data_IF_697650732983
#
_entry.id   IF_697650732983
#
_cell.length_a   1.000
_cell.length_b   1.000
_cell.length_c   1.000
_cell.angle_alpha   90.00
_cell.angle_beta   90.00
_cell.angle_gamma   90.00
#
_symmetry.space_group_name_H-M   'P 1'
#
loop_
_entity.id
_entity.type
_entity.pdbx_description
1 polymer ?
#
# COMPACT_ATOMS: atom_id res chain seq x y z
N UNK A 1 31.17 10.52 -11.86
CA UNK A 1 30.34 11.52 -10.26
C UNK A 1 29.42 11.37 -10.04
N UNK A 2 29.47 11.32 -8.82
CA UNK A 2 28.25 10.86 -7.86
C UNK A 2 27.98 11.62 -6.66
N UNK A 3 27.03 12.65 -7.00
CA UNK A 3 26.63 13.57 -6.49
C UNK A 3 25.38 12.84 -5.49
N UNK A 4 26.05 14.14 -4.25
CA UNK A 4 25.32 13.84 -2.65
C UNK A 4 23.83 14.37 -3.45
N UNK A 5 23.23 13.38 -2.66
CA UNK A 5 21.41 14.25 -2.69
C UNK A 5 21.41 15.19 -1.28
N UNK A 6 20.98 16.06 -1.23
CA UNK A 6 20.10 16.58 0.06
C UNK A 6 19.35 15.99 0.44
N UNK A 7 19.38 16.02 2.47
CA UNK A 7 18.65 14.97 2.94
C UNK A 7 17.36 15.38 3.27
N UNK A 8 16.84 16.28 2.84
CA UNK A 8 15.66 17.61 2.99
C UNK A 8 15.01 17.66 2.01
N UNK A 9 15.10 17.08 0.89
CA UNK A 9 14.59 17.16 -0.13
C UNK A 9 12.84 16.82 -0.09
N UNK A 10 12.73 15.96 0.76
CA UNK A 10 11.34 15.50 1.35
C UNK A 10 10.67 16.61 2.33
N UNK A 11 11.06 17.99 3.03
CA UNK A 11 10.41 18.64 4.02
C UNK A 11 9.99 19.74 3.29
N UNK A 12 8.83 19.96 3.33
CA UNK A 12 8.05 21.18 2.69
C UNK A 12 8.76 22.25 2.95
N UNK A 13 8.57 23.27 2.30
CA UNK A 13 9.37 24.35 2.67
C UNK A 13 8.65 25.38 3.26
N UNK A 14 9.37 26.19 4.78
CA UNK A 14 8.33 27.29 5.41
C UNK A 14 8.66 28.42 4.97
N UNK A 15 7.43 28.75 4.11
CA UNK A 15 7.69 29.95 3.30
C UNK A 15 6.98 31.14 4.21
N UNK A 16 6.37 30.90 5.13
CA UNK A 16 5.63 32.20 6.25
C UNK A 16 5.74 31.81 7.81
N UNK A 17 7.04 31.66 7.76
CA UNK A 17 7.54 31.76 9.21
C UNK A 17 7.69 30.20 9.73
N UNK A 18 6.81 29.88 10.58
CA UNK A 18 6.99 28.48 11.32
C UNK A 18 5.67 27.28 10.16
N UNK A 19 5.09 28.15 9.10
CA UNK A 19 4.17 27.30 8.52
C UNK A 19 4.39 26.88 6.97
N UNK A 20 4.45 25.97 6.49
CA UNK A 20 4.32 25.57 5.60
C UNK A 20 3.30 26.26 4.27
N UNK A 21 3.61 26.37 3.42
CA UNK A 21 2.56 27.04 2.50
C UNK A 21 0.94 26.39 2.40
N UNK A 22 1.14 25.02 2.31
CA UNK A 22 -0.24 23.90 2.54
C UNK A 22 -0.92 24.65 4.04
N UNK A 23 -0.18 24.69 5.04
CA UNK A 23 -0.87 24.60 6.56
C UNK A 23 -1.29 26.27 6.48
N UNK A 24 -0.34 27.30 5.40
CA UNK A 24 -1.01 28.76 6.16
C UNK A 24 -2.39 28.80 5.22
N UNK A 25 -2.53 27.76 4.13
CA UNK A 25 -3.72 27.71 3.24
C UNK A 25 -4.53 27.29 4.15
N UNK A 26 -4.92 26.32 5.28
CA UNK A 26 -5.99 25.70 5.58
C UNK A 26 -6.17 26.76 6.95
N UNK A 27 -5.08 27.28 7.06
CA UNK A 27 -5.43 28.71 8.55
C UNK A 27 -5.94 29.91 7.85
N UNK A 28 -5.64 30.02 6.79
CA UNK A 28 -6.41 31.58 6.04
C UNK A 28 -7.51 31.20 5.29
N UNK A 29 -7.98 29.75 5.00
CA UNK A 29 -9.10 29.07 4.55
C UNK A 29 -9.64 29.02 5.55
N UNK A 30 -9.77 28.48 6.69
CA UNK A 30 -10.90 28.57 7.94
C UNK A 30 -11.16 30.02 8.66
N UNK A 31 -10.15 30.24 8.68
CA UNK A 31 -10.18 31.78 8.86
C UNK A 31 -11.09 33.18 7.81
N UNK A 32 -11.12 32.51 6.82
CA UNK A 32 -12.11 33.28 5.81
C UNK A 32 -13.48 32.11 5.83
N UNK A 33 -13.61 31.11 6.00
CA UNK A 33 -14.69 30.46 6.22
C UNK A 33 -15.60 31.08 7.25
N UNK A 34 -14.78 31.05 8.88
CA UNK A 34 -15.12 32.23 9.66
C UNK A 34 -15.59 33.43 9.52
N UNK A 35 -14.70 34.22 8.73
CA UNK A 35 -15.53 35.52 8.35
C UNK A 35 -16.81 35.50 7.71
N UNK A 36 -16.91 34.98 6.90
CA UNK A 36 -18.42 34.46 5.71
C UNK A 36 -18.89 33.94 6.79
N UNK A 37 -18.93 33.31 7.84
CA UNK A 37 -19.93 32.94 8.57
C UNK A 37 -20.19 33.62 9.59
N UNK A 38 -19.88 34.86 10.06
CA UNK A 38 -19.97 36.06 10.82
C UNK A 38 -20.77 36.93 10.43
N UNK A 39 -20.75 37.10 9.21
CA UNK A 39 -21.54 37.91 8.09
C UNK A 39 -22.72 37.89 7.42
N UNK A 40 -22.17 36.38 7.82
CA UNK A 40 -23.95 35.28 7.00
C UNK A 40 -25.01 34.95 7.42
N UNK A 41 -24.51 34.81 9.04
CA UNK A 41 -25.74 34.84 10.14
C UNK A 41 -25.76 35.78 11.27
N UNK A 42 -27.09 36.01 10.91
CA UNK A 42 -27.77 37.64 12.32
C UNK A 42 -27.72 37.01 13.74
N UNK A 43 -28.00 35.72 13.67
CA UNK A 43 -27.62 35.08 15.62
C UNK A 43 -26.29 34.69 15.93
N UNK A 44 -25.40 35.87 16.48
CA UNK A 44 -24.37 35.67 17.33
C UNK A 44 -24.11 34.08 17.47
N UNK A 45 -24.89 33.66 18.40
CA UNK A 45 -24.70 32.84 19.44
C UNK A 45 -24.60 31.80 18.48
N UNK A 46 -25.39 31.06 17.41
CA UNK A 46 -25.39 30.26 16.30
C UNK A 46 -24.06 30.82 15.89
N UNK A 47 -23.51 31.11 15.06
CA UNK A 47 -22.75 31.65 14.39
C UNK A 47 -20.93 31.22 15.05
N UNK A 48 -21.19 31.69 16.24
CA UNK A 48 -20.30 30.89 17.40
C UNK A 48 -20.08 29.53 17.11
N UNK A 49 -21.53 29.17 17.58
CA UNK A 49 -21.17 27.91 17.87
C UNK A 49 -20.64 26.86 16.23
N UNK A 50 -21.03 27.28 14.77
CA UNK A 50 -20.59 26.89 14.07
C UNK A 50 -18.99 27.48 13.66
N UNK A 51 -18.48 28.50 14.07
CA UNK A 51 -17.23 28.41 13.83
C UNK A 51 -16.04 27.83 14.83
N UNK A 52 -16.88 27.06 15.66
CA UNK A 52 -15.75 26.43 16.73
C UNK A 52 -15.64 24.67 16.26
N UNK A 53 -16.39 24.02 15.38
CA UNK A 53 -15.89 22.98 15.32
C UNK A 53 -15.01 23.75 13.50
N UNK A 54 -15.13 24.49 12.95
CA UNK A 54 -14.36 25.25 11.77
C UNK A 54 -12.99 25.35 12.23
N UNK A 55 -13.11 26.33 13.03
CA UNK A 55 -11.50 26.70 13.28
C UNK A 55 -10.57 25.54 13.98
N UNK A 56 -11.46 24.20 14.87
CA UNK A 56 -10.76 23.42 15.30
C UNK A 56 -10.51 22.01 14.01
N UNK A 57 -11.14 21.99 12.77
CA UNK A 57 -11.00 21.45 11.91
C UNK A 57 -9.65 21.78 11.03
N UNK A 58 -9.72 23.72 11.01
CA UNK A 58 -8.57 24.21 10.32
C UNK A 58 -7.51 23.84 10.87
N UNK A 59 -7.61 24.17 12.29
CA UNK A 59 -6.03 23.89 13.51
C UNK A 59 -5.53 22.17 13.27
N UNK A 60 -6.60 21.35 13.21
CA UNK A 60 -6.28 20.02 13.04
C UNK A 60 -5.62 19.46 11.68
N UNK A 61 -6.51 20.26 10.71
CA UNK A 61 -5.57 20.47 8.95
C UNK A 61 -4.25 20.46 9.00
N UNK A 62 -3.76 21.79 9.73
CA UNK A 62 -2.60 22.58 9.66
C UNK A 62 -1.97 21.52 11.07
N UNK A 63 -2.12 21.51 12.06
CA UNK A 63 -1.03 20.96 12.93
C UNK A 63 -0.91 19.40 13.57
N UNK A 64 -2.07 18.73 13.06
CA UNK A 64 -2.80 17.29 13.65
C UNK A 64 -1.75 16.39 12.77
N UNK A 65 -0.89 15.36 13.68
CA UNK A 65 -0.47 13.92 12.17
C UNK A 65 -0.77 13.39 13.31
N UNK A 66 -1.50 12.24 12.10
CA UNK A 66 -1.64 10.56 12.76
C UNK A 66 -0.66 9.68 12.21
N UNK A 67 0.18 8.77 12.93
CA UNK A 67 0.71 7.86 12.44
C UNK A 67 1.77 8.75 11.80
N UNK A 68 2.66 9.93 12.35
CA UNK A 68 3.58 10.45 11.50
C UNK A 68 2.74 10.83 10.11
N UNK A 69 1.63 10.93 9.82
CA UNK A 69 1.23 11.33 8.71
C UNK A 69 0.44 12.50 8.58
N UNK A 70 0.52 14.05 7.94
CA UNK A 70 -0.55 14.90 8.22
C UNK A 70 -1.62 14.39 7.81
N UNK A 71 -3.01 15.28 8.95
CA UNK A 71 -4.39 14.63 9.06
C UNK A 71 -5.40 14.70 7.35
N UNK A 72 -4.61 15.80 6.43
CA UNK A 72 -5.11 15.68 5.12
C UNK A 72 -5.40 14.37 4.60
N UNK A 73 -4.16 13.44 4.57
CA UNK A 73 -4.46 11.94 4.32
C UNK A 73 -4.86 11.50 4.43
N UNK A 74 -5.83 11.74 5.78
CA UNK A 74 -6.90 11.33 6.50
C UNK A 74 -7.97 11.54 6.01
N UNK A 75 -8.13 12.93 5.38
CA UNK A 75 -9.38 13.60 5.02
C UNK A 75 -9.90 13.15 3.81
N UNK A 76 -8.35 12.95 3.02
CA UNK A 76 -8.31 12.55 1.75
C UNK A 76 -8.75 11.18 1.39
N UNK A 77 -8.06 10.36 2.33
CA UNK A 77 -8.51 8.37 2.35
C UNK A 77 -10.49 8.11 2.77
N UNK A 78 -10.40 9.30 3.63
CA UNK A 78 -11.93 9.03 4.12
C UNK A 78 -12.47 9.48 2.75
N UNK A 79 -12.73 10.94 1.80
CA UNK A 79 -13.46 10.95 0.60
C UNK A 79 -13.11 10.30 -0.13
N UNK A 80 -11.82 9.51 -0.65
CA UNK A 80 -11.97 8.65 -1.73
C UNK A 80 -12.77 7.45 -1.64
N UNK A 81 -12.44 6.80 -0.15
CA UNK A 81 -13.44 5.48 0.51
C UNK A 81 -14.84 5.52 0.18
N UNK A 82 -15.46 7.07 0.73
CA UNK A 82 -16.82 7.17 0.69
C UNK A 82 -17.26 7.25 -0.82
N UNK A 83 -16.49 8.17 -1.80
CA UNK A 83 -17.03 8.18 -3.13
C UNK A 83 -16.39 6.77 -4.15
N UNK A 84 -16.02 6.11 -3.84
CA UNK A 84 -15.02 5.30 -4.55
C UNK A 84 -16.23 3.69 -4.55
N UNK A 85 -16.55 3.23 -5.42
CA UNK A 85 -17.11 2.29 -5.44
C UNK A 85 -16.50 0.66 -5.14
N UNK A 86 -17.23 0.53 -3.81
CA UNK A 86 -16.66 -1.26 -3.20
C UNK A 86 -16.80 -1.85 -4.39
N UNK A 87 -16.16 -2.04 -5.12
CA UNK A 87 -16.09 -3.69 -5.97
C UNK A 87 -15.16 -4.51 -5.85
N UNK A 88 -15.27 -5.04 -5.03
CA UNK A 88 -14.52 -6.05 -4.13
C UNK A 88 -14.10 -7.61 -5.16
N UNK A 89 -13.54 -7.05 -6.46
CA UNK A 89 -13.48 -8.18 -7.50
C UNK A 89 -11.95 -9.07 -6.70
N UNK A 90 -12.07 -9.99 -7.31
CA UNK A 90 -10.64 -10.81 -6.47
C UNK A 90 -10.09 -11.13 -8.19
N UNK A 91 -8.77 -9.86 -8.34
CA UNK A 91 -8.17 -9.63 -9.29
C UNK A 91 -6.60 -10.35 -9.03
N UNK A 92 -6.95 -11.68 -9.53
CA UNK A 92 -5.46 -13.24 -9.15
C UNK A 92 -4.69 -12.17 -10.96
N UNK A 93 -4.57 -11.49 -9.99
CA UNK A 93 -2.83 -10.88 -10.96
C UNK A 93 -2.20 -11.81 -10.68
N UNK A 94 -1.43 -12.62 -11.84
CA UNK A 94 -0.55 -13.20 -12.29
C UNK A 94 0.27 -12.61 -12.37
N UNK A 95 1.09 -12.59 -11.30
CA UNK A 95 2.71 -11.80 -10.83
C UNK A 95 3.21 -12.09 -12.26
N UNK A 96 3.40 -11.22 -13.54
CA UNK A 96 4.11 -10.83 -14.20
C UNK A 96 5.22 -11.11 -13.73
N UNK A 97 6.38 -12.07 -13.55
CA UNK A 97 7.78 -12.12 -13.45
C UNK A 97 8.68 -11.36 -14.40
N UNK A 98 8.75 -9.93 -13.92
CA UNK A 98 9.44 -9.20 -14.70
C UNK A 98 10.93 -9.96 -14.69
N UNK A 99 11.68 -9.58 -15.50
CA UNK A 99 12.43 -10.97 -15.92
C UNK A 99 13.92 -9.88 -14.96
N UNK A 100 13.45 -8.55 -14.62
CA UNK A 100 15.04 -7.73 -14.18
C UNK A 100 14.76 -7.89 -13.04
N UNK A 101 14.41 -8.80 -12.25
CA UNK A 101 14.50 -8.72 -10.23
C UNK A 101 14.94 -10.25 -9.88
N UNK A 102 15.54 -11.21 -11.05
CA UNK A 102 15.97 -12.35 -10.91
C UNK A 102 17.65 -11.77 -10.14
N UNK A 103 18.28 -12.42 -8.98
CA UNK A 103 19.92 -12.10 -9.38
C UNK A 103 20.29 -12.96 -9.93
N UNK A 104 20.85 -13.19 -10.97
CA UNK A 104 21.30 -13.89 -12.38
C UNK A 104 22.37 -15.15 -11.76
N UNK A 105 22.15 -15.01 -9.97
CA UNK A 105 23.32 -16.23 -9.83
C UNK A 105 22.78 -17.06 -9.00
N UNK A 106 21.40 -17.42 -9.10
CA UNK A 106 21.09 -18.48 -7.89
C UNK A 106 20.80 -19.70 -8.07
N UNK A 107 20.65 -19.95 -9.84
CA UNK A 107 19.67 -21.06 -10.32
C UNK A 107 20.17 -22.00 -10.54
N UNK A 108 21.70 -22.03 -11.52
CA UNK A 108 22.51 -23.25 -11.93
C UNK A 108 22.97 -24.32 -11.68
N UNK A 109 23.10 -23.93 -10.04
CA UNK A 109 24.60 -24.82 -9.10
C UNK A 109 23.74 -25.77 -8.55
N UNK A 110 22.40 -25.52 -7.66
CA UNK A 110 21.62 -26.08 -6.44
C UNK A 110 20.36 -27.48 -7.32
N UNK A 111 20.66 -27.28 -8.12
CA UNK A 111 19.85 -28.86 -9.17
C UNK A 111 21.02 -29.85 -9.65
N UNK A 112 20.80 -30.70 -8.45
CA UNK A 112 21.43 -32.10 -9.14
C UNK A 112 20.48 -32.43 -10.59
N UNK A 113 21.64 -32.13 -11.93
CA UNK A 113 20.96 -32.98 -12.98
C UNK A 113 20.98 -34.27 -13.07
N UNK A 114 20.03 -34.89 -12.55
CA UNK A 114 19.59 -36.33 -12.71
C UNK A 114 19.48 -36.68 -14.37
N UNK A 115 21.07 -37.44 -14.42
CA UNK A 115 20.99 -37.64 -15.91
C UNK A 115 20.10 -38.40 -16.25
N UNK A 116 19.27 -38.80 -17.49
CA UNK A 116 18.68 -39.33 -18.22
C UNK A 116 18.41 -40.61 -17.85
N UNK A 117 19.91 -41.24 -17.52
CA UNK A 117 20.00 -43.05 -17.18
C UNK A 117 19.56 -43.23 -16.02
N UNK A 118 19.72 -42.21 -14.68
CA UNK A 118 19.02 -42.22 -13.39
C UNK A 118 17.68 -42.05 -13.49
N UNK A 119 16.92 -41.20 -13.92
CA UNK A 119 15.72 -41.50 -14.13
C UNK A 119 15.53 -42.43 -14.68
N UNK A 120 15.15 -43.05 -15.92
CA UNK A 120 15.23 -44.61 -16.32
C UNK A 120 15.47 -45.40 -15.36
N UNK A 121 16.54 -45.65 -14.58
CA UNK A 121 16.62 -46.34 -13.20
C UNK A 121 15.45 -46.14 -12.42
N UNK A 122 15.29 -45.26 -11.96
CA UNK A 122 14.33 -45.17 -10.97
C UNK A 122 13.05 -45.44 -11.28
N UNK A 123 12.51 -45.18 -12.75
CA UNK A 123 11.44 -45.41 -13.37
C UNK A 123 11.28 -47.05 -13.60
N UNK A 124 12.33 -47.78 -13.76
CA UNK A 124 12.50 -48.98 -13.59
C UNK A 124 12.49 -49.86 -12.12
N UNK A 125 12.66 -49.13 -11.47
CA UNK A 125 13.21 -49.53 -9.96
C UNK A 125 11.58 -49.57 -9.55
N UNK A 126 10.93 -48.82 -9.66
CA UNK A 126 9.53 -48.53 -9.03
C UNK A 126 8.61 -49.31 -9.70
N UNK A 127 8.62 -49.39 -10.60
CA UNK A 127 8.04 -50.28 -11.93
C UNK A 127 8.04 -51.91 -11.54
N UNK A 128 9.15 -52.37 -11.19
CA UNK A 128 9.79 -53.65 -10.81
C UNK A 128 9.25 -53.88 -9.33
N UNK A 129 9.63 -52.68 -8.21
CA UNK A 129 9.08 -52.63 -6.86
C UNK A 129 7.53 -53.01 -6.71
N UNK A 130 6.90 -52.24 -7.60
CA UNK A 130 5.13 -52.42 -7.87
C UNK A 130 4.90 -53.70 -7.62
N UNK A 131 5.98 -54.58 -8.79
CA UNK A 131 5.24 -56.40 -9.04
C UNK A 131 5.57 -56.71 -8.06
N UNK A 132 6.43 -56.62 -7.29
CA UNK A 132 7.12 -57.43 -5.72
C UNK A 132 5.95 -57.06 -4.22
N UNK A 133 5.34 -55.69 -4.71
CA UNK A 133 4.58 -55.32 -3.19
C UNK A 133 2.98 -56.05 -3.16
N UNK A 134 3.28 -57.11 -2.29
CA UNK A 134 2.17 -58.00 -2.14
C UNK A 134 0.45 -57.52 -1.52
N UNK A 135 1.19 -56.09 -1.71
CA UNK A 135 -0.42 -55.34 -1.16
C UNK A 135 -0.96 -54.76 -3.08
N UNK A 136 0.01 -54.88 -3.58
CA UNK A 136 -0.74 -54.02 -5.38
C UNK A 136 -0.88 -55.17 -6.52
N UNK A 137 -0.66 -56.65 -5.84
CA UNK A 137 -0.76 -57.95 -7.03
C UNK A 137 -2.43 -57.06 -7.42
N UNK A 138 -2.78 -56.97 -8.21
CA UNK A 138 -4.24 -57.05 -8.78
C UNK A 138 -4.04 -58.68 -9.45
N UNK A 139 -5.22 -59.47 -8.71
CA UNK A 139 -5.31 -60.70 -9.11
C UNK A 139 -5.82 -60.90 -10.42
N UNK A 140 -5.25 -60.83 -11.37
CA UNK A 140 -5.96 -60.86 -12.40
C UNK A 140 -5.75 -62.61 -13.43
N UNK A 141 -6.21 -63.39 -12.88
CA UNK A 141 -6.56 -64.39 -13.74
C UNK A 141 -7.87 -64.30 -14.75
N UNK A 142 -7.20 -64.58 -16.25
CA UNK A 142 -8.02 -65.34 -16.99
C UNK A 142 -6.73 -65.44 -18.23
#
# INVERSE_FOLDING_TARGET
>A
MRFQVPQFIDVEDKIFGPFTFKQFLYVAGSAGACAILYFLIPIKAVAYFLMLPVVGFGAALAFYKINNKPFIYIVEAFFKYTTTSKLYIWKHEQKKLTPDLLPKELSSSFLPKLGESKLKDLTWSLGVAENQNPITRSDTNR
#
